data_IF_566866557302
#
_entry.id   IF_566866557302
#
_cell.length_a   1.000
_cell.length_b   1.000
_cell.length_c   1.000
_cell.angle_alpha   90.00
_cell.angle_beta   90.00
_cell.angle_gamma   90.00
#
_symmetry.space_group_name_H-M   'P 1'
#
loop_
_entity.id
_entity.type
_entity.pdbx_description
1 polymer ?
#
# COMPACT_ATOMS: atom_id res chain seq x y z
N UNK A 1 13.62 -14.21 0.08
CA UNK A 1 14.72 -14.06 0.70
C UNK A 1 14.33 -13.01 1.76
N UNK A 2 14.30 -13.72 3.14
CA UNK A 2 13.79 -13.20 4.37
C UNK A 2 15.16 -13.08 5.47
N UNK A 3 15.09 -11.64 5.52
CA UNK A 3 14.91 -10.52 4.92
C UNK A 3 16.15 -10.02 4.26
N UNK A 4 15.57 -8.68 3.53
CA UNK A 4 16.87 -8.09 2.70
C UNK A 4 18.19 -7.63 3.19
N UNK A 5 18.06 -6.93 5.10
CA UNK A 5 19.42 -7.12 5.38
C UNK A 5 19.96 -8.37 5.84
N UNK A 6 19.31 -9.22 6.04
CA UNK A 6 19.83 -10.52 6.56
C UNK A 6 21.06 -11.09 5.18
N UNK A 7 20.10 -10.80 4.05
CA UNK A 7 20.93 -11.70 2.70
C UNK A 7 22.00 -10.27 2.40
N UNK A 8 21.81 -9.25 2.75
CA UNK A 8 22.96 -8.29 2.19
C UNK A 8 23.59 -7.85 4.01
N UNK A 9 24.61 -8.80 4.62
CA UNK A 9 24.88 -8.04 6.03
C UNK A 9 26.03 -7.13 5.50
N UNK A 10 25.52 -5.99 6.34
CA UNK A 10 26.84 -4.60 5.86
C UNK A 10 26.41 -3.55 4.91
N UNK A 11 25.43 -3.73 4.08
CA UNK A 11 24.52 -2.90 2.98
C UNK A 11 24.10 -1.77 3.91
N UNK A 12 24.55 -0.20 3.09
CA UNK A 12 23.75 0.54 3.37
C UNK A 12 22.58 0.67 2.38
N UNK A 13 21.49 0.31 3.44
CA UNK A 13 20.26 0.58 2.42
C UNK A 13 19.63 1.72 1.88
N UNK A 14 20.36 3.11 2.22
CA UNK A 14 19.86 4.05 1.73
C UNK A 14 20.98 4.31 0.39
N UNK A 15 22.24 3.44 0.57
CA UNK A 15 22.96 3.67 -0.90
C UNK A 15 22.55 3.21 -2.23
N UNK A 16 22.28 4.38 -3.04
CA UNK A 16 22.13 3.71 -4.29
C UNK A 16 22.83 2.82 -5.18
N UNK A 17 23.59 3.01 -5.15
CA UNK A 17 25.12 2.20 -5.76
C UNK A 17 25.11 0.19 -4.79
N UNK A 18 25.19 0.22 -3.75
CA UNK A 18 24.75 -0.93 -3.16
C UNK A 18 23.20 -1.03 -3.33
N UNK A 19 22.37 -0.91 -3.23
CA UNK A 19 20.75 -1.34 -3.60
C UNK A 19 20.45 -1.70 -5.08
N UNK A 20 21.52 -0.84 -6.06
CA UNK A 20 21.64 -1.51 -7.58
C UNK A 20 22.19 -2.99 -7.28
N UNK A 21 23.23 -3.09 -6.44
CA UNK A 21 23.72 -4.17 -6.37
C UNK A 21 22.77 -5.36 -6.20
N UNK A 22 22.17 -5.38 -4.96
CA UNK A 22 20.98 -6.10 -4.83
C UNK A 22 19.75 -6.35 -5.58
N UNK A 23 19.49 -5.50 -6.13
CA UNK A 23 18.24 -5.20 -7.49
C UNK A 23 19.52 -6.04 -8.70
N UNK A 24 20.38 -6.21 -9.09
CA UNK A 24 21.39 -7.18 -10.27
C UNK A 24 21.32 -8.80 -9.49
N UNK A 25 21.31 -9.16 -8.54
CA UNK A 25 21.84 -10.02 -7.44
C UNK A 25 20.40 -10.39 -7.69
N UNK A 26 19.30 -10.10 -7.33
CA UNK A 26 18.02 -10.97 -7.93
C UNK A 26 17.75 -10.88 -8.89
N UNK A 27 17.90 -10.34 -10.00
CA UNK A 27 17.48 -10.41 -11.60
C UNK A 27 18.36 -11.56 -12.13
N UNK A 28 19.35 -11.51 -11.12
CA UNK A 28 20.53 -12.52 -12.37
C UNK A 28 20.09 -14.29 -10.99
N UNK A 29 19.66 -14.21 -9.99
CA UNK A 29 18.60 -15.10 -9.65
C UNK A 29 17.86 -15.65 -10.30
N UNK A 30 16.65 -14.88 -10.29
CA UNK A 30 15.53 -14.80 -11.10
C UNK A 30 15.69 -15.40 -12.89
N UNK A 31 17.03 -14.63 -13.20
CA UNK A 31 17.24 -15.31 -14.65
C UNK A 31 18.41 -17.01 -14.66
N UNK A 32 18.60 -17.41 -13.92
CA UNK A 32 19.43 -18.20 -13.87
C UNK A 32 18.63 -19.62 -13.42
N UNK A 33 17.87 -19.32 -12.28
CA UNK A 33 16.21 -20.14 -11.30
C UNK A 33 14.82 -20.39 -11.71
N UNK A 34 15.02 -19.11 -12.91
CA UNK A 34 13.09 -18.70 -12.95
C UNK A 34 12.39 -18.39 -11.98
N UNK A 35 10.81 -18.09 -12.30
CA UNK A 35 10.00 -18.19 -11.28
C UNK A 35 10.44 -16.63 -10.84
N UNK A 36 9.72 -16.92 -9.62
CA UNK A 36 9.62 -15.33 -8.82
C UNK A 36 10.72 -15.25 -7.42
N UNK A 37 11.42 -14.06 -7.10
CA UNK A 37 11.89 -14.00 -6.74
C UNK A 37 11.27 -12.84 -5.34
N UNK A 38 11.05 -12.87 -4.53
CA UNK A 38 10.38 -12.38 -3.27
C UNK A 38 11.27 -12.09 -1.59
N UNK A 39 11.46 -11.04 -1.64
CA UNK A 39 11.85 -10.28 -0.89
C UNK A 39 10.97 -10.00 0.31
N UNK A 40 11.27 -10.37 1.63
CA UNK A 40 10.62 -9.89 2.61
C UNK A 40 11.42 -8.61 3.62
N UNK A 41 11.10 -7.88 3.28
CA UNK A 41 12.12 -6.22 3.89
C UNK A 41 10.66 -5.26 4.97
N UNK A 42 11.60 -4.82 6.07
CA UNK A 42 10.75 -3.79 6.58
C UNK A 42 10.22 -2.37 6.31
N UNK A 43 8.76 -2.03 6.66
CA UNK A 43 8.97 -0.81 6.29
C UNK A 43 9.70 0.11 7.38
N UNK A 44 10.09 1.56 6.74
CA UNK A 44 10.64 2.74 7.74
C UNK A 44 10.02 2.86 9.31
N UNK A 45 10.37 3.33 10.22
CA UNK A 45 9.88 3.91 11.26
C UNK A 45 9.04 4.81 11.00
N UNK A 46 8.53 5.83 9.98
CA UNK A 46 7.51 6.57 9.01
C UNK A 46 7.01 5.39 8.12
N UNK A 47 5.97 5.09 8.35
CA UNK A 47 5.12 4.50 7.59
C UNK A 47 4.48 4.62 6.71
N UNK A 48 4.21 6.17 6.64
CA UNK A 48 3.80 7.15 5.76
C UNK A 48 4.61 6.81 4.30
N UNK A 49 5.98 6.73 4.42
CA UNK A 49 7.34 6.91 3.54
C UNK A 49 7.40 5.88 2.77
N UNK A 50 6.42 4.67 3.36
CA UNK A 50 6.50 3.30 2.90
C UNK A 50 8.11 2.19 3.06
N UNK A 51 8.35 1.55 2.24
CA UNK A 51 9.69 0.67 2.22
C UNK A 51 10.78 1.00 2.27
N UNK A 52 11.38 1.23 3.37
CA UNK A 52 13.09 1.35 3.75
C UNK A 52 13.72 1.46 3.09
N UNK A 53 14.83 2.12 2.88
CA UNK A 53 15.81 2.15 2.07
C UNK A 53 15.69 3.16 0.74
N UNK A 54 16.66 2.83 0.10
CA UNK A 54 16.93 3.43 -1.20
C UNK A 54 15.16 3.44 -1.99
N UNK A 55 14.99 4.27 -2.64
CA UNK A 55 13.95 4.27 -3.60
C UNK A 55 13.95 3.67 -5.06
N UNK A 56 14.90 3.00 -5.21
CA UNK A 56 15.55 2.52 -6.32
C UNK A 56 15.05 1.02 -6.40
N UNK A 57 14.56 0.67 -4.69
CA UNK A 57 14.34 -0.73 -4.73
C UNK A 57 12.75 -0.97 -5.13
N UNK A 58 11.92 -0.07 -4.31
CA UNK A 58 10.61 0.56 -5.07
C UNK A 58 9.92 0.28 -6.47
N UNK A 59 11.10 0.78 -6.74
CA UNK A 59 10.85 1.29 -8.72
C UNK A 59 11.32 0.00 -9.33
N UNK A 60 12.43 -1.16 -9.04
CA UNK A 60 12.77 -2.04 -9.53
C UNK A 60 11.72 -2.85 -9.50
N UNK A 61 10.56 -3.17 -8.41
CA UNK A 61 9.56 -4.27 -7.54
C UNK A 61 8.86 -4.07 -9.08
N UNK A 62 8.24 -5.27 -9.50
CA UNK A 62 6.98 -5.32 -10.11
C UNK A 62 5.83 -5.39 -9.46
N UNK A 63 5.88 -5.67 -8.07
CA UNK A 63 4.59 -6.17 -7.12
C UNK A 63 5.25 -5.40 -5.71
N UNK A 64 4.58 -5.21 -5.27
CA UNK A 64 5.11 -4.43 -3.58
C UNK A 64 3.51 -4.67 -2.83
N UNK A 65 3.29 -5.54 -1.96
CA UNK A 65 2.60 -5.58 -0.66
C UNK A 65 2.93 -5.53 0.62
N UNK A 66 2.25 -4.82 1.51
CA UNK A 66 2.59 -4.03 2.51
C UNK A 66 1.28 -5.36 3.63
N UNK A 67 2.32 -5.09 4.45
CA UNK A 67 1.31 -6.23 5.87
C UNK A 67 1.75 -4.95 7.00
N UNK A 68 0.29 -4.72 7.49
CA UNK A 68 0.36 -3.65 8.76
C UNK A 68 -0.68 -4.31 9.46
N UNK A 69 -0.29 -3.83 11.01
CA UNK A 69 -1.14 -4.63 12.25
C UNK A 69 -1.75 -3.43 12.83
N UNK A 70 -3.12 -3.86 13.65
CA UNK A 70 -3.95 -2.70 14.04
C UNK A 70 -4.25 -3.46 15.52
N UNK A 71 -3.94 -3.85 16.32
CA UNK A 71 -4.50 -4.77 17.65
C UNK A 71 -4.14 -6.31 16.92
N UNK A 72 -5.06 -6.91 16.72
CA UNK A 72 -5.41 -8.27 16.72
C UNK A 72 -5.75 -8.22 15.07
N UNK A 73 -6.16 -7.74 14.39
CA UNK A 73 -6.53 -7.22 13.05
C UNK A 73 -5.26 -7.00 12.09
N UNK A 74 -4.83 -7.37 11.36
CA UNK A 74 -3.58 -7.09 10.07
C UNK A 74 -4.24 -7.10 8.84
N UNK A 75 -3.64 -6.48 8.18
CA UNK A 75 -4.45 -5.85 7.31
C UNK A 75 -3.36 -6.24 5.79
N UNK A 76 -3.30 -6.64 4.50
CA UNK A 76 -2.37 -6.98 3.37
C UNK A 76 -2.77 -5.89 2.43
N UNK A 77 -2.34 -5.19 1.62
CA UNK A 77 -2.59 -4.35 0.60
C UNK A 77 -1.49 -4.28 -0.70
N UNK A 78 -2.15 -4.29 -1.63
CA UNK A 78 -1.02 -4.31 -2.74
C UNK A 78 -0.39 -2.58 -2.74
N UNK A 79 0.25 -2.59 -2.57
CA UNK A 79 1.33 -0.79 -2.39
C UNK A 79 1.73 -1.08 -3.90
N UNK A 80 1.77 -1.33 -4.42
CA UNK A 80 2.11 -1.26 -5.83
C UNK A 80 1.45 -2.72 -6.72
N UNK A 81 1.19 -2.25 -8.07
CA UNK A 81 1.50 -3.24 -8.85
C UNK A 81 1.53 -2.60 -10.57
N UNK A 82 2.50 -3.49 -11.28
CA UNK A 82 2.99 -3.03 -12.29
C UNK A 82 2.01 -2.42 -13.46
N UNK A 83 1.30 -4.15 -13.57
CA UNK A 83 0.25 -3.90 -14.76
C UNK A 83 -0.82 -4.83 -14.06
N UNK A 84 -1.26 -4.10 -12.57
CA UNK A 84 -2.73 -4.39 -12.22
C UNK A 84 -3.06 -3.20 -10.93
N UNK A 85 -4.49 -3.19 -10.77
CA UNK A 85 -4.72 -2.65 -9.45
C UNK A 85 -3.86 -2.33 -8.57
N UNK A 86 -3.74 -1.86 -7.46
CA UNK A 86 -3.25 -1.64 -6.76
C UNK A 86 -3.98 -0.55 -5.67
N UNK A 87 -4.03 -0.70 -4.35
CA UNK A 87 -4.20 0.22 -3.07
C UNK A 87 -5.34 -0.82 -2.87
N UNK A 88 -5.97 -1.81 -3.16
CA UNK A 88 -6.75 -2.94 -2.61
C UNK A 88 -6.10 -3.70 -1.30
N UNK A 89 -7.19 -3.76 -0.18
CA UNK A 89 -6.79 -4.09 1.39
C UNK A 89 -7.62 -5.16 1.97
N UNK A 90 -6.93 -5.48 2.43
CA UNK A 90 -7.72 -7.43 2.63
C UNK A 90 -7.20 -7.49 4.14
N UNK A 91 -8.16 -7.36 5.25
CA UNK A 91 -8.35 -7.54 6.58
C UNK A 91 -7.81 -8.98 6.81
N UNK A 92 -7.53 -9.49 8.07
CA UNK A 92 -7.13 -10.47 8.46
C UNK A 92 -6.79 -10.92 9.55
N UNK A 93 -6.94 -11.80 10.28
CA UNK A 93 -6.56 -12.43 11.65
C UNK A 93 -5.75 -13.72 11.23
N UNK A 94 -4.96 -13.96 12.44
CA UNK A 94 -4.03 -15.18 12.79
C UNK A 94 -5.05 -15.67 13.94
N UNK A 95 -5.51 -16.71 13.69
CA UNK A 95 -5.91 -18.38 14.21
C UNK A 95 -4.96 -18.91 14.65
N UNK A 96 -4.51 -19.33 15.95
CA UNK A 96 -3.40 -20.38 16.86
C UNK A 96 -4.33 -21.74 16.10
N UNK A 97 -3.79 -22.43 15.65
CA UNK A 97 -4.13 -23.90 15.72
C UNK A 97 -2.63 -24.65 15.96
N UNK A 98 -3.56 -26.17 16.62
CA UNK A 98 -2.52 -26.87 17.40
C UNK A 98 -1.85 -27.41 16.41
N UNK A 99 -0.40 -28.12 16.16
CA UNK A 99 -0.27 -28.84 15.16
C UNK A 99 -0.14 -30.60 15.70
N UNK A 100 0.37 -30.21 17.00
CA UNK A 100 0.71 -31.79 17.65
C UNK A 100 1.28 -31.36 19.25
N UNK A 101 1.91 -32.28 19.76
CA UNK A 101 2.95 -31.81 21.30
C UNK A 101 4.02 -32.43 20.94
N UNK A 102 4.99 -31.75 21.43
CA UNK A 102 6.82 -31.66 21.67
C UNK A 102 6.69 -33.41 22.80
N UNK A 103 7.68 -33.73 22.61
CA UNK A 103 8.53 -34.72 23.48
C UNK A 103 8.42 -34.46 25.30
N UNK A 104 8.10 -33.35 25.63
CA UNK A 104 7.51 -32.84 27.33
C UNK A 104 6.11 -32.36 27.07
N UNK A 105 5.56 -33.16 26.19
CA UNK A 105 4.13 -32.81 26.08
C UNK A 105 3.08 -31.37 25.88
N UNK A 106 4.18 -30.31 25.75
CA UNK A 106 3.74 -28.94 24.92
C UNK A 106 2.98 -29.09 23.77
N UNK A 107 2.11 -28.31 23.76
CA UNK A 107 1.33 -27.73 22.14
C UNK A 107 2.25 -27.21 21.00
N UNK A 108 2.73 -28.32 20.01
CA UNK A 108 3.22 -27.26 19.28
C UNK A 108 2.10 -26.47 18.43
N UNK A 109 2.15 -25.48 18.00
CA UNK A 109 1.21 -24.44 17.62
C UNK A 109 1.76 -23.48 16.43
N UNK A 110 0.89 -23.80 15.59
CA UNK A 110 1.26 -22.23 14.27
C UNK A 110 -0.03 -21.51 13.87
N UNK A 111 -0.10 -21.04 13.30
CA UNK A 111 -0.83 -19.55 13.05
C UNK A 111 -1.83 -19.96 11.28
N UNK A 112 -2.84 -20.41 11.39
CA UNK A 112 -3.36 -19.96 9.98
C UNK A 112 -4.04 -18.22 9.38
N UNK A 113 -4.08 -18.03 8.52
CA UNK A 113 -5.07 -16.66 8.17
C UNK A 113 -6.26 -17.09 8.00
N UNK A 114 -7.32 -16.30 8.74
CA UNK A 114 -8.80 -15.97 8.89
C UNK A 114 -9.04 -14.80 8.38
N UNK A 115 -9.64 -14.83 7.24
CA UNK A 115 -10.10 -13.32 6.51
C UNK A 115 -11.29 -12.71 7.13
N UNK A 116 -11.28 -11.44 7.43
CA UNK A 116 -12.27 -10.60 7.72
C UNK A 116 -12.93 -10.35 7.37
N UNK A 117 -14.52 -11.17 7.43
CA UNK A 117 -15.45 -10.07 6.09
C UNK A 117 -15.91 -8.81 6.82
N UNK A 118 -16.51 -7.50 5.71
CA UNK A 118 -17.11 -6.59 6.44
C UNK A 118 -16.10 -5.57 6.63
N UNK A 119 -14.81 -5.44 6.98
CA UNK A 119 -13.68 -4.37 6.91
C UNK A 119 -13.29 -3.78 5.19
N UNK A 120 -14.25 -3.01 5.45
CA UNK A 120 -14.25 -2.48 3.45
C UNK A 120 -13.14 -1.88 3.60
N UNK A 121 -12.80 -1.86 2.26
CA UNK A 121 -11.26 -0.82 2.08
C UNK A 121 -11.44 0.22 2.66
N UNK A 122 -10.51 0.82 3.51
CA UNK A 122 -10.03 1.24 4.17
C UNK A 122 -9.49 2.29 3.26
N UNK A 123 -9.97 3.13 2.58
CA UNK A 123 -9.19 4.21 1.39
C UNK A 123 -8.40 4.90 2.28
N UNK A 124 -7.01 5.25 2.36
CA UNK A 124 -6.67 6.11 3.10
C UNK A 124 -7.14 7.10 3.04
N UNK A 125 -6.78 7.57 4.06
CA UNK A 125 -8.29 9.53 4.57
C UNK A 125 -7.36 10.28 3.51
N UNK A 126 -8.29 11.33 2.77
CA UNK A 126 -7.86 12.25 1.84
C UNK A 126 -6.56 13.08 2.02
N UNK A 127 -6.04 13.43 2.11
CA UNK A 127 -5.04 14.74 2.22
C UNK A 127 -6.36 15.78 2.17
N UNK A 128 -5.94 16.87 3.10
CA UNK A 128 -7.01 18.46 3.30
C UNK A 128 -7.22 18.54 1.61
N UNK A 129 -5.86 18.50 0.90
CA UNK A 129 -6.07 19.33 -0.65
C UNK A 129 -6.78 18.30 -1.60
N UNK A 130 -6.95 16.78 -0.92
CA UNK A 130 -8.02 15.90 -2.10
C UNK A 130 -9.04 16.03 -1.91
N UNK A 131 -9.38 16.60 0.00
CA UNK A 131 -10.60 16.94 0.43
C UNK A 131 -11.13 17.71 -0.70
N UNK A 132 -10.86 18.75 -0.64
CA UNK A 132 -11.53 20.27 -0.53
C UNK A 132 -11.21 20.06 -2.64
N UNK A 133 -10.74 19.12 -3.27
CA UNK A 133 -10.66 18.85 -4.79
C UNK A 133 -11.83 18.03 -5.12
N UNK A 134 -12.26 16.92 -4.12
CA UNK A 134 -13.69 16.23 -4.05
C UNK A 134 -15.04 16.80 -3.69
N UNK A 135 -14.55 17.75 -2.89
CA UNK A 135 -15.78 18.25 -2.37
C UNK A 135 -16.19 19.60 -3.83
N UNK A 136 -15.00 20.08 -4.35
CA UNK A 136 -15.19 21.18 -5.36
C UNK A 136 -15.71 20.55 -6.69
N UNK A 137 -15.03 19.17 -6.83
CA UNK A 137 -15.86 18.42 -7.79
C UNK A 137 -17.34 18.16 -8.14
N UNK A 138 -17.76 17.54 -6.47
CA UNK A 138 -19.09 17.17 -6.19
C UNK A 138 -19.89 18.35 -6.41
N UNK A 139 -19.60 19.81 -5.79
CA UNK A 139 -19.99 20.59 -5.89
C UNK A 139 -20.10 21.22 -7.38
N UNK A 140 -19.65 21.23 -8.41
CA UNK A 140 -19.39 21.56 -9.58
C UNK A 140 -20.27 20.79 -10.07
N UNK A 141 -20.43 19.08 -9.95
CA UNK A 141 -21.07 18.10 -10.80
C UNK A 141 -22.65 18.23 -10.39
N UNK A 142 -23.17 18.75 -8.76
CA UNK A 142 -24.20 19.01 -8.72
C UNK A 142 -25.05 20.34 -8.88
N UNK A 143 -24.33 20.72 -10.07
CA UNK A 143 -25.24 21.80 -10.84
C UNK A 143 -25.00 21.26 -12.13
N UNK A 144 -24.73 20.02 -12.55
CA UNK A 144 -24.85 19.54 -13.65
C UNK A 144 -25.74 18.84 -13.63
N UNK A 145 -26.44 18.30 -12.59
CA UNK A 145 -27.06 17.15 -12.68
C UNK A 145 -28.62 17.61 -13.87
N UNK A 146 -28.71 16.85 -14.61
CA UNK A 146 -29.71 16.80 -15.60
C UNK A 146 -30.93 15.02 -14.92
N UNK A 147 -31.68 15.57 -15.26
CA UNK A 147 -33.11 14.85 -14.69
C UNK A 147 -32.84 12.99 -15.54
N UNK A 148 -31.99 12.86 -16.59
CA UNK A 148 -32.20 11.90 -17.70
C UNK A 148 -30.60 11.13 -17.76
N UNK A 149 -29.60 11.97 -17.13
CA UNK A 149 -28.45 11.22 -16.41
C UNK A 149 -27.85 10.77 -15.63
N UNK A 150 -27.46 9.70 -15.26
CA UNK A 150 -27.08 8.99 -13.79
C UNK A 150 -25.79 9.24 -13.89
N UNK A 151 -25.04 9.62 -14.75
CA UNK A 151 -23.37 10.22 -14.56
C UNK A 151 -23.20 11.26 -13.90
N UNK A 152 -21.93 11.28 -13.05
CA UNK A 152 -21.69 12.65 -12.04
C UNK A 152 -20.83 13.10 -13.03
N UNK A 153 -20.83 14.40 -13.66
CA UNK A 153 -20.10 15.24 -14.43
C UNK A 153 -19.70 16.11 -14.04
N UNK A 154 -18.75 16.65 -14.25
CA UNK A 154 -18.73 18.47 -14.04
C UNK A 154 -17.74 18.76 -15.21
N UNK A 155 -17.32 20.06 -15.68
CA UNK A 155 -17.18 20.72 -16.72
C UNK A 155 -15.20 21.16 -15.81
N UNK A 156 -14.62 20.52 -16.69
CA UNK A 156 -12.98 21.17 -15.96
C UNK A 156 -12.93 22.29 -15.43
N UNK A 157 -13.16 23.59 -16.10
CA UNK A 157 -13.33 25.40 -15.69
C UNK A 157 -14.50 25.26 -14.34
N UNK A 158 -15.46 24.49 -14.55
CA UNK A 158 -16.46 24.95 -13.09
C UNK A 158 -16.26 24.28 -12.06
N UNK A 159 -15.04 23.06 -12.30
CA UNK A 159 -14.07 22.29 -11.00
C UNK A 159 -13.60 23.24 -10.86
N UNK A 160 -12.51 23.47 -11.69
CA UNK A 160 -11.42 24.21 -11.12
C UNK A 160 -11.59 25.70 -10.26
N UNK A 161 -12.75 26.39 -11.29
CA UNK A 161 -13.35 27.59 -10.31
C UNK A 161 -13.45 27.14 -8.97
N UNK A 162 -14.39 26.03 -8.49
CA UNK A 162 -14.84 25.97 -7.26
C UNK A 162 -13.75 25.43 -6.34
N UNK A 163 -12.49 24.76 -7.07
CA UNK A 163 -11.64 24.32 -6.13
C UNK A 163 -10.64 25.15 -5.92
N UNK A 164 -10.56 26.17 -6.88
CA UNK A 164 -9.71 27.89 -6.14
C UNK A 164 -10.92 28.74 -5.55
N UNK A 165 -11.65 28.49 -5.44
CA UNK A 165 -12.73 29.42 -4.32
C UNK A 165 -12.38 28.57 -2.97
N UNK A 166 -12.64 27.39 -2.83
CA UNK A 166 -12.67 26.64 -1.63
C UNK A 166 -11.20 27.00 -1.37
N UNK A 167 -10.21 26.47 -2.15
CA UNK A 167 -8.77 26.30 -1.94
C UNK A 167 -8.07 27.59 -1.07
N UNK A 168 -8.35 28.77 -1.16
CA UNK A 168 -8.10 30.37 -1.50
C UNK A 168 -8.09 30.93 -0.41
N UNK A 169 -9.93 30.29 0.21
CA UNK A 169 -10.41 31.17 1.63
C UNK A 169 -10.94 31.79 0.73
N UNK A 170 -12.26 32.43 0.33
CA UNK A 170 -12.95 34.02 0.34
C UNK A 170 -12.77 34.26 2.20
N UNK A 171 -12.32 35.04 1.94
CA UNK A 171 -11.83 35.85 3.75
C UNK A 171 -12.91 36.88 2.89
N UNK A 172 -14.03 36.77 3.76
CA UNK A 172 -15.52 38.35 3.66
C UNK A 172 -14.09 39.18 3.89
N UNK A 173 -14.45 40.39 2.99
CA UNK A 173 -13.97 41.85 3.71
C UNK A 173 -14.48 41.67 5.12
#
# INVERSE_FOLDING_TARGET
IDTLNRAAPGMDENNSAEMGQVIAAAKLIQQTVGGLVLFVHHTGKDVSKGLRGHSSLHAALDAAIEVSRSGDVREWSVAKAKDGQDGRSHPFKLEVVTMGVDDDGDPITSCVIQPVQGAGVRSKPLTPTQQIGLDSFMAAAAANINDGDRRVHAHLDQWRDEFYRRSTGDKPD
#
